data_IF_428488858091
#
_entry.id   IF_428488858091
#
_cell.length_a   1.000
_cell.length_b   1.000
_cell.length_c   1.000
_cell.angle_alpha   90.00
_cell.angle_beta   90.00
_cell.angle_gamma   90.00
#
_symmetry.space_group_name_H-M   'P 1'
#
loop_
_entity.id
_entity.type
_entity.pdbx_description
1 polymer ?
#
# COMPACT_ATOMS: atom_id res chain seq x y z
N UNK A 1 28.38 12.20 -54.61
CA UNK A 1 27.49 11.08 -55.39
C UNK A 1 27.26 10.38 -53.77
N UNK A 2 26.88 10.23 -53.36
CA UNK A 2 26.22 9.40 -52.11
C UNK A 2 25.70 9.59 -50.90
N UNK A 3 24.48 10.39 -51.53
CA UNK A 3 22.84 10.67 -51.03
C UNK A 3 22.03 9.25 -50.60
N UNK A 4 22.30 8.73 -50.15
CA UNK A 4 21.60 6.78 -49.71
C UNK A 4 21.17 6.79 -48.82
N UNK A 5 22.40 7.11 -47.72
CA UNK A 5 22.64 5.74 -46.55
C UNK A 5 22.51 7.00 -45.85
N UNK A 6 21.70 8.27 -45.40
CA UNK A 6 21.49 8.82 -44.37
C UNK A 6 19.87 8.73 -44.28
N UNK A 7 19.49 7.92 -44.82
CA UNK A 7 17.87 8.03 -44.78
C UNK A 7 17.17 6.50 -43.87
N UNK A 8 18.04 5.69 -43.82
CA UNK A 8 17.91 4.41 -43.19
C UNK A 8 17.98 4.28 -41.79
N UNK A 9 19.39 5.36 -41.12
CA UNK A 9 19.21 5.50 -39.72
C UNK A 9 18.29 6.32 -39.07
N UNK A 10 17.01 6.63 -39.32
CA UNK A 10 16.48 7.84 -38.98
C UNK A 10 14.80 6.94 -38.60
N UNK A 11 14.67 5.52 -38.81
CA UNK A 11 13.27 5.03 -38.86
C UNK A 11 13.97 4.44 -37.46
N UNK A 12 14.58 4.29 -37.10
CA UNK A 12 14.81 2.37 -35.87
C UNK A 12 14.62 2.83 -34.15
N UNK A 13 14.48 4.08 -34.10
CA UNK A 13 14.67 4.84 -32.79
C UNK A 13 12.78 5.07 -32.22
N UNK A 14 11.94 5.06 -32.99
CA UNK A 14 10.72 5.06 -32.68
C UNK A 14 10.18 3.65 -32.28
N UNK A 15 10.48 2.62 -31.72
CA UNK A 15 9.55 1.39 -31.47
C UNK A 15 9.97 1.43 -29.67
N UNK A 16 10.27 2.22 -28.94
CA UNK A 16 10.56 1.22 -27.59
C UNK A 16 9.71 2.45 -26.38
N UNK A 17 8.43 2.77 -26.72
CA UNK A 17 7.61 3.27 -25.91
C UNK A 17 6.58 2.30 -25.69
N UNK A 18 7.30 1.02 -25.54
CA UNK A 18 6.26 0.02 -23.98
C UNK A 18 6.02 0.68 -23.07
N UNK A 19 5.25 1.59 -22.89
CA UNK A 19 4.68 1.90 -21.57
C UNK A 19 4.42 0.50 -20.96
N UNK A 20 5.23 0.07 -19.63
CA UNK A 20 4.89 -0.83 -18.94
C UNK A 20 3.54 0.21 -18.10
N UNK A 21 2.41 0.10 -18.40
CA UNK A 21 1.11 -0.37 -17.83
C UNK A 21 1.49 -0.69 -16.32
N UNK A 22 1.98 0.20 -15.09
CA UNK A 22 1.84 -0.42 -13.89
C UNK A 22 0.77 -0.98 -13.23
N UNK A 23 0.71 -2.30 -12.88
CA UNK A 23 -0.38 -2.77 -11.97
C UNK A 23 -1.32 -1.58 -11.65
N UNK A 24 -2.68 -1.19 -11.96
CA UNK A 24 -3.90 -0.55 -11.07
C UNK A 24 -3.23 -0.66 -9.54
N UNK A 25 -2.23 -0.93 -8.97
CA UNK A 25 -2.18 -0.31 -7.34
C UNK A 25 -2.36 0.94 -6.53
N UNK A 26 -2.99 1.70 -6.83
CA UNK A 26 -3.10 2.82 -6.78
C UNK A 26 -3.89 3.23 -5.53
N UNK A 27 -3.56 3.36 -4.44
CA UNK A 27 -4.22 3.19 -2.66
C UNK A 27 -3.66 4.24 -2.17
N UNK A 28 -3.93 3.48 -1.06
CA UNK A 28 -3.22 4.55 0.31
C UNK A 28 -2.88 3.93 0.64
N UNK A 29 -1.46 4.39 1.28
CA UNK A 29 -0.32 3.53 1.87
C UNK A 29 0.12 4.31 3.51
N UNK A 30 -0.07 3.75 4.29
CA UNK A 30 -0.04 4.73 5.94
C UNK A 30 0.89 3.62 6.55
N UNK A 31 1.70 4.41 7.71
CA UNK A 31 2.62 3.25 8.45
C UNK A 31 3.72 4.21 8.96
N UNK A 32 4.91 3.49 9.11
CA UNK A 32 6.20 4.11 10.13
C UNK A 32 6.62 3.77 8.93
N UNK A 33 8.44 4.72 9.00
CA UNK A 33 9.37 4.21 8.25
C UNK A 33 10.36 5.41 8.96
N UNK A 34 11.28 3.95 9.11
CA UNK A 34 13.02 4.51 9.93
C UNK A 34 13.54 5.14 8.61
N UNK A 35 14.18 6.94 9.13
CA UNK A 35 14.93 7.56 8.80
C UNK A 35 16.14 7.27 8.62
N UNK A 36 17.14 8.01 8.11
CA UNK A 36 18.69 7.82 7.85
C UNK A 36 19.02 7.66 9.50
N UNK A 37 18.86 8.45 10.47
CA UNK A 37 18.99 8.62 11.61
C UNK A 37 18.44 7.15 12.86
N UNK A 38 17.46 6.16 11.89
CA UNK A 38 16.89 5.09 12.77
C UNK A 38 15.71 5.79 13.26
N UNK A 39 15.18 6.94 13.37
CA UNK A 39 13.84 7.60 14.02
C UNK A 39 12.76 7.19 13.22
N UNK A 40 11.56 6.76 13.36
CA UNK A 40 10.12 6.57 13.18
C UNK A 40 9.56 7.67 12.74
N UNK A 41 9.27 7.82 11.57
CA UNK A 41 8.86 8.80 11.09
C UNK A 41 7.18 8.06 10.32
N UNK A 42 5.99 9.10 10.69
CA UNK A 42 5.06 9.04 10.17
C UNK A 42 4.67 8.82 8.58
N UNK A 43 4.44 7.79 7.48
CA UNK A 43 3.67 7.71 6.18
C UNK A 43 3.14 7.98 6.00
N UNK A 44 2.24 8.76 5.23
CA UNK A 44 0.99 8.61 4.48
C UNK A 44 1.20 9.26 2.86
N UNK A 45 0.82 7.89 1.85
CA UNK A 45 1.59 8.29 0.77
C UNK A 45 -0.54 7.58 0.23
N UNK A 46 -0.65 8.73 -1.00
CA UNK A 46 -2.07 8.73 -1.31
C UNK A 46 -1.75 8.85 -2.87
N UNK A 47 -1.91 7.19 -3.28
CA UNK A 47 -2.08 7.20 -4.90
C UNK A 47 -2.94 7.15 -5.71
N UNK A 48 -4.45 7.30 -4.95
CA UNK A 48 -5.69 6.95 -4.90
C UNK A 48 -6.27 8.09 -4.23
N UNK A 49 -6.63 9.41 -4.84
CA UNK A 49 -7.54 10.44 -4.52
C UNK A 49 -9.06 10.16 -3.80
N UNK A 50 -9.81 9.61 -4.83
CA UNK A 50 -10.75 8.70 -4.52
C UNK A 50 -11.22 7.73 -2.92
N UNK A 51 -10.03 7.51 -3.21
CA UNK A 51 -9.66 6.62 -2.19
C UNK A 51 -9.66 7.15 -0.69
N UNK A 52 -8.70 8.20 -0.81
CA UNK A 52 -8.30 9.05 0.61
C UNK A 52 -9.61 10.01 0.98
N UNK A 53 -10.06 10.36 0.15
CA UNK A 53 -11.33 10.95 0.51
C UNK A 53 -12.79 10.16 1.15
N UNK A 54 -12.80 8.86 0.61
CA UNK A 54 -13.93 7.61 1.78
C UNK A 54 -13.11 7.43 2.75
N UNK A 55 -11.99 6.99 3.15
CA UNK A 55 -11.81 6.65 4.29
C UNK A 55 -10.52 7.50 4.90
N UNK A 56 -10.19 8.00 6.37
CA UNK A 56 -9.41 8.70 6.87
C UNK A 56 -8.64 7.34 8.13
N UNK A 57 -7.68 7.92 8.39
CA UNK A 57 -6.96 7.24 9.54
C UNK A 57 -6.86 8.44 10.72
N UNK A 58 -7.89 7.43 11.49
CA UNK A 58 -7.92 8.37 12.89
C UNK A 58 -7.01 8.46 13.95
N UNK A 59 -6.28 7.32 14.07
CA UNK A 59 -5.64 7.29 14.88
C UNK A 59 -4.58 5.76 14.83
N UNK A 60 -3.10 5.64 14.85
CA UNK A 60 -2.12 4.91 15.00
C UNK A 60 -1.11 4.95 16.08
N UNK A 61 -1.12 3.85 16.42
CA UNK A 61 -0.05 3.02 17.24
C UNK A 61 0.97 2.23 17.22
N UNK A 62 2.11 1.75 17.48
CA UNK A 62 2.93 0.92 17.68
C UNK A 62 3.48 0.51 18.69
N UNK A 63 3.44 -0.41 19.00
CA UNK A 63 4.22 -1.21 20.07
C UNK A 63 4.69 -2.59 19.77
N UNK A 64 4.81 -3.30 20.61
CA UNK A 64 5.69 -5.13 20.78
C UNK A 64 4.84 -5.93 21.27
N UNK A 65 4.81 -7.05 21.03
CA UNK A 65 4.09 -8.23 21.79
C UNK A 65 5.39 -8.35 22.60
N UNK A 66 4.55 -9.11 23.71
CA UNK A 66 5.48 -9.69 24.79
C UNK A 66 6.65 -10.75 24.58
N UNK A 67 6.48 -10.97 22.94
CA UNK A 67 7.39 -11.78 22.58
C UNK A 67 8.82 -11.05 21.51
N UNK A 68 8.43 -9.36 21.43
CA UNK A 68 9.40 -8.72 21.08
C UNK A 68 8.88 -8.40 19.70
N UNK A 69 7.82 -8.65 19.17
CA UNK A 69 7.12 -8.67 17.60
C UNK A 69 6.88 -7.36 17.64
N UNK A 70 7.22 -6.53 16.65
CA UNK A 70 6.26 -5.06 16.36
C UNK A 70 5.21 -5.64 15.87
N UNK A 71 4.01 -4.56 16.71
CA UNK A 71 2.90 -4.25 16.49
C UNK A 71 2.15 -3.55 16.25
N UNK A 72 1.00 -3.53 15.36
CA UNK A 72 0.82 -2.11 15.04
C UNK A 72 -0.49 -1.80 14.80
N UNK A 73 -1.57 -1.25 14.97
CA UNK A 73 -2.98 -0.46 15.58
C UNK A 73 -3.08 0.69 14.36
N UNK A 74 -4.11 0.48 13.89
CA UNK A 74 -4.30 1.78 13.40
C UNK A 74 -6.36 1.91 12.99
N UNK A 75 -6.37 2.72 13.62
CA UNK A 75 -7.83 3.19 13.57
C UNK A 75 -8.27 4.25 12.17
N UNK A 76 -8.97 3.06 11.66
CA UNK A 76 -9.52 3.75 9.82
C UNK A 76 -11.13 4.37 10.18
N UNK A 77 -11.60 5.45 9.86
CA UNK A 77 -12.47 5.34 9.97
C UNK A 77 -13.14 5.58 8.20
N UNK A 78 -14.38 5.24 8.15
CA UNK A 78 -15.28 5.80 6.88
C UNK A 78 -15.65 7.30 6.92
N UNK A 79 -15.48 7.67 5.69
CA UNK A 79 -16.21 9.20 5.49
C UNK A 79 -17.40 9.51 4.72
N UNK A 80 -17.92 7.99 4.22
CA UNK A 80 -19.44 7.52 3.56
C UNK A 80 -20.55 7.46 4.21
N UNK A 81 -21.72 7.91 4.09
CA UNK A 81 -22.63 7.26 4.55
C UNK A 81 -23.62 6.02 4.17
N UNK A 82 -22.58 5.47 3.72
CA UNK A 82 -22.41 3.77 2.69
C UNK A 82 -21.71 3.13 3.02
N UNK A 83 -21.73 1.59 3.52
CA UNK A 83 -20.70 0.79 2.94
C UNK A 83 -19.63 1.16 2.36
N UNK A 84 -18.50 0.88 2.69
CA UNK A 84 -17.19 1.14 2.06
C UNK A 84 -17.00 -0.47 2.15
N UNK A 85 -16.04 -0.28 1.09
CA UNK A 85 -15.21 -1.95 0.65
C UNK A 85 -14.01 -1.63 -0.34
N UNK A 86 -13.40 -2.16 1.02
CA UNK A 86 -11.19 -1.94 0.20
C UNK A 86 -10.85 -3.62 0.29
N UNK A 87 -9.36 -3.54 -0.02
CA UNK A 87 -8.29 -4.60 0.95
C UNK A 87 -7.07 -3.97 1.38
N UNK A 88 -6.75 -4.19 1.97
CA UNK A 88 -5.76 -3.94 2.94
C UNK A 88 -4.82 -4.98 3.38
N UNK A 89 -2.89 -5.13 3.55
CA UNK A 89 -2.14 -5.55 3.56
C UNK A 89 -1.68 -5.23 4.51
N UNK A 90 -0.68 -5.07 5.43
CA UNK A 90 0.55 -5.29 6.07
C UNK A 90 1.29 -5.70 5.46
N UNK A 91 2.60 -4.52 5.33
CA UNK A 91 3.99 -5.36 4.84
C UNK A 91 4.99 -4.40 5.76
N UNK A 92 5.87 -5.55 6.20
CA UNK A 92 6.84 -5.18 7.32
C UNK A 92 7.87 -5.04 7.00
N UNK A 93 9.52 -4.18 7.36
CA UNK A 93 10.22 -3.86 7.15
C UNK A 93 11.57 -3.86 7.93
N UNK A 94 12.47 -4.61 7.41
CA UNK A 94 13.83 -4.66 8.40
C UNK A 94 14.48 -3.51 8.75
N UNK A 95 15.60 -3.38 9.04
CA UNK A 95 16.31 -1.84 9.30
C UNK A 95 16.84 -1.69 8.26
N UNK A 96 16.90 -2.54 7.38
CA UNK A 96 17.96 -2.22 5.85
C UNK A 96 16.73 -1.52 4.97
N UNK A 97 15.33 -1.46 5.21
CA UNK A 97 14.37 -1.11 4.48
C UNK A 97 14.08 -1.95 3.74
N UNK A 98 14.21 -3.58 3.69
CA UNK A 98 13.60 -4.59 2.96
C UNK A 98 12.56 -5.27 3.68
N UNK A 99 11.94 -5.67 2.48
CA UNK A 99 10.45 -5.96 2.96
C UNK A 99 10.53 -7.40 3.30
N UNK A 100 10.27 -7.83 4.77
CA UNK A 100 10.01 -9.50 5.13
C UNK A 100 9.00 -9.90 4.88
N UNK A 101 8.97 -11.10 4.22
CA UNK A 101 8.14 -12.17 3.39
C UNK A 101 6.85 -11.74 2.58
N UNK A 102 7.57 -10.66 1.78
CA UNK A 102 6.05 -9.98 0.84
C UNK A 102 5.27 -10.89 0.58
N UNK A 103 5.01 -12.27 0.28
CA UNK A 103 4.30 -12.89 0.08
C UNK A 103 3.58 -13.23 1.10
N UNK A 104 3.81 -13.29 2.62
CA UNK A 104 3.35 -14.27 3.41
C UNK A 104 2.09 -13.52 4.27
N UNK A 105 1.57 -12.02 3.71
CA UNK A 105 0.40 -11.67 4.34
C UNK A 105 -0.63 -11.41 3.17
N UNK A 106 -1.63 -12.31 2.95
CA UNK A 106 -2.46 -12.09 1.81
C UNK A 106 -3.41 -10.55 2.29
N UNK A 107 -3.63 -10.02 0.47
CA UNK A 107 -4.79 -8.78 0.95
C UNK A 107 -5.91 -9.69 1.45
N UNK A 108 -6.16 -8.44 2.47
CA UNK A 108 -7.66 -9.13 3.40
C UNK A 108 -8.79 -7.62 3.16
N UNK A 109 -10.04 -8.81 2.83
CA UNK A 109 -11.08 -7.87 2.89
C UNK A 109 -11.17 -6.62 4.43
N UNK A 110 -11.51 -5.37 3.65
CA UNK A 110 -11.59 -4.44 4.60
C UNK A 110 -13.33 -3.66 4.41
N UNK A 111 -13.94 -3.73 4.90
CA UNK A 111 -15.51 -3.57 5.05
C UNK A 111 -15.75 -2.79 6.19
N UNK A 112 -16.00 -1.23 6.17
CA UNK A 112 -16.65 -0.46 7.08
C UNK A 112 -18.09 0.34 6.52
N UNK A 113 -18.97 -0.45 7.61
CA UNK A 113 -20.36 0.17 7.64
C UNK A 113 -20.04 2.35 7.07
N UNK A 114 -21.44 3.02 6.75
CA UNK A 114 -21.09 4.36 6.63
C UNK A 114 -20.94 5.20 7.93
N UNK A 115 -19.98 5.64 8.13
CA UNK A 115 -19.25 6.44 9.25
C UNK A 115 -18.91 5.03 10.46
N UNK A 116 -18.55 4.32 9.78
CA UNK A 116 -17.78 3.19 11.10
C UNK A 116 -16.46 3.66 11.34
N UNK A 117 -15.82 3.53 12.30
CA UNK A 117 -14.83 3.35 13.22
C UNK A 117 -14.42 1.95 13.41
N UNK A 118 -13.64 1.73 13.24
CA UNK A 118 -12.61 0.04 13.18
C UNK A 118 -11.44 -0.34 13.54
N UNK A 119 -10.57 -0.76 14.24
CA UNK A 119 -9.17 -0.78 14.74
C UNK A 119 -9.04 -2.27 13.81
N UNK A 120 -8.04 -1.65 13.14
CA UNK A 120 -7.44 -3.01 12.59
C UNK A 120 -6.06 -2.84 12.96
N UNK A 121 -5.35 -4.55 13.19
CA UNK A 121 -3.87 -4.61 14.12
C UNK A 121 -3.49 -5.96 12.83
N UNK A 122 -1.74 -5.51 13.01
CA UNK A 122 -1.32 -6.53 12.54
C UNK A 122 -0.20 -6.99 13.69
N UNK A 123 0.65 -7.85 13.16
CA UNK A 123 2.18 -8.30 13.68
C UNK A 123 3.24 -8.51 13.15
N UNK A 124 4.41 -8.24 13.25
CA UNK A 124 5.06 -8.37 12.11
C UNK A 124 5.54 -9.83 12.34
N UNK A 125 6.11 -10.53 10.93
CA UNK A 125 5.99 -12.22 11.27
C UNK A 125 7.24 -12.76 11.90
N UNK A 126 8.15 -11.55 12.40
CA UNK A 126 9.24 -12.13 13.23
C UNK A 126 9.96 -10.47 13.63
N UNK A 127 10.83 -10.90 14.55
CA UNK A 127 11.90 -9.80 15.41
C UNK A 127 12.16 -8.70 14.51
N UNK A 128 12.97 -9.13 13.21
CA UNK A 128 13.97 -8.23 12.33
C UNK A 128 12.86 -7.22 12.33
N UNK A 129 11.62 -7.15 11.89
CA UNK A 129 10.97 -5.88 12.29
C UNK A 129 10.66 -4.63 12.69
N UNK A 130 11.50 -3.39 12.09
CA UNK A 130 11.24 -2.55 13.03
C UNK A 130 10.69 -1.18 12.18
N UNK A 131 9.75 -1.53 10.86
CA UNK A 131 8.90 -0.59 10.54
C UNK A 131 7.63 -1.52 9.65
N UNK A 132 6.93 -0.81 9.73
CA UNK A 132 5.35 -0.88 8.62
C UNK A 132 4.75 0.17 7.61
N UNK A 133 4.22 -0.32 6.62
CA UNK A 133 2.87 -0.22 5.79
C UNK A 133 1.95 -0.96 5.83
N UNK A 134 0.83 0.02 6.41
CA UNK A 134 -0.34 -0.47 5.75
C UNK A 134 -0.90 0.09 4.56
N UNK A 135 -0.83 -0.54 3.47
CA UNK A 135 -1.71 -0.78 2.25
C UNK A 135 -3.13 -0.86 2.04
N UNK A 136 -3.55 0.14 1.59
CA UNK A 136 -5.28 -0.21 1.36
C UNK A 136 -5.17 0.23 -0.41
N UNK A 137 -6.49 -0.79 -1.33
CA UNK A 137 -6.54 -0.58 -2.41
C UNK A 137 -7.99 -0.66 -2.28
N UNK A 138 -8.78 -0.04 -3.55
CA UNK A 138 -9.76 -0.60 -3.67
C UNK A 138 -10.44 -1.81 -3.78
N UNK A 139 -11.37 -2.43 -2.99
CA UNK A 139 -11.72 -3.96 -3.25
C UNK A 139 -12.42 -3.58 -5.06
N UNK A 140 -12.29 -4.69 -5.62
CA UNK A 140 -13.16 -5.23 -6.36
C UNK A 140 -14.67 -5.06 -5.57
N UNK A 141 -15.70 -5.22 -6.38
CA UNK A 141 -16.90 -5.35 -5.54
C UNK A 141 -16.84 -6.67 -6.24
N UNK A 142 -16.56 -7.45 -5.90
CA UNK A 142 -16.60 -9.18 -5.86
C UNK A 142 -18.40 -9.59 -5.97
N UNK A 143 -18.22 -10.74 -6.36
CA UNK A 143 -19.31 -11.01 -7.07
C UNK A 143 -20.08 -11.84 -5.40
N UNK A 144 -19.53 -11.67 -4.85
CA UNK A 144 -19.44 -12.96 -3.42
C UNK A 144 -20.80 -12.12 -2.38
N UNK A 145 -21.69 -11.18 -2.87
CA UNK A 145 -22.76 -10.71 -2.30
C UNK A 145 -24.07 -11.52 -3.24
N UNK A 146 -24.15 -12.71 -3.40
CA UNK A 146 -25.20 -13.56 -3.78
C UNK A 146 -25.38 -15.20 -3.15
N UNK A 147 -25.91 -14.87 -2.13
CA UNK A 147 -26.50 -16.09 -1.11
C UNK A 147 -27.49 -15.90 0.01
#
# INVERSE_FOLDING_TARGET
MNTGWSLLMAALLAALAAGCAAPNTAGITVGVEADADGDLQELLQVDNAKLSRQLRVADMSVGQTKNGLLKANLKLQSNLNKDFVAQSKFAWFDAEGAEIDPDGDPWRPLMLHGKETRTIQGVAPNASAVSFKLRIRQGERSRWIIH
#
